data_IF_036483685946
#
_entry.id   IF_036483685946
#
_cell.length_a   1.000
_cell.length_b   1.000
_cell.length_c   1.000
_cell.angle_alpha   90.00
_cell.angle_beta   90.00
_cell.angle_gamma   90.00
#
_symmetry.space_group_name_H-M   'P 1'
#
loop_
_entity.id
_entity.type
_entity.pdbx_description
1 polymer ?
#
# COMPACT_ATOMS: atom_id res chain seq x y z
N UNK A 1 13.43 -13.33 -15.57
CA UNK A 1 13.26 -11.68 -15.04
C UNK A 1 11.98 -11.56 -15.54
N UNK A 2 10.65 -11.65 -14.71
CA UNK A 2 9.44 -11.02 -15.01
C UNK A 2 9.79 -9.40 -14.45
N UNK A 3 9.71 -8.51 -15.68
CA UNK A 3 9.36 -7.31 -15.56
C UNK A 3 8.67 -6.67 -14.90
N UNK A 4 8.71 -6.22 -13.51
CA UNK A 4 7.46 -6.20 -12.61
C UNK A 4 7.20 -4.89 -13.31
N UNK A 5 5.85 -4.72 -12.61
CA UNK A 5 5.40 -2.97 -13.19
C UNK A 5 4.77 -2.28 -12.16
N UNK A 6 5.95 -1.22 -12.74
CA UNK A 6 6.34 0.26 -11.48
C UNK A 6 4.69 0.55 -11.78
N UNK A 7 4.14 1.50 -11.04
CA UNK A 7 3.07 2.42 -11.29
C UNK A 7 3.51 3.43 -10.26
N UNK A 8 3.74 5.19 -10.45
CA UNK A 8 3.59 5.93 -9.63
C UNK A 8 2.37 6.67 -9.46
N UNK A 9 2.45 6.77 -8.18
CA UNK A 9 0.93 8.36 -8.21
C UNK A 9 1.33 9.23 -7.49
N UNK A 10 1.50 10.44 -7.95
CA UNK A 10 1.53 11.73 -7.12
C UNK A 10 0.96 11.73 -6.21
N UNK A 11 0.78 12.37 -4.37
CA UNK A 11 0.18 12.78 -3.56
C UNK A 11 0.65 14.10 -3.32
N UNK A 12 -0.78 14.52 -2.80
CA UNK A 12 -0.78 16.20 -2.67
C UNK A 12 0.04 16.55 -1.00
N UNK A 13 -0.58 15.27 -0.11
CA UNK A 13 -0.09 15.21 1.08
C UNK A 13 -0.16 13.66 1.50
N UNK A 14 0.96 13.31 2.59
CA UNK A 14 0.67 12.11 2.73
C UNK A 14 0.37 11.62 3.96
N UNK A 15 -1.20 11.83 3.78
CA UNK A 15 -1.97 10.92 4.88
C UNK A 15 -2.69 10.10 4.65
N UNK A 16 -3.76 9.10 5.42
CA UNK A 16 -4.06 7.67 5.46
C UNK A 16 -5.28 7.77 4.59
N UNK A 17 -5.87 8.96 4.28
CA UNK A 17 -7.13 9.15 3.46
C UNK A 17 -6.45 9.22 1.70
N UNK A 18 -5.63 9.82 1.52
CA UNK A 18 -5.29 10.08 0.32
C UNK A 18 -4.41 8.40 -0.13
N UNK A 19 -3.34 7.84 0.73
CA UNK A 19 -2.92 7.04 0.43
C UNK A 19 -4.09 6.05 0.40
N UNK A 20 -5.66 5.83 0.93
CA UNK A 20 -6.76 4.94 0.54
C UNK A 20 -6.93 5.24 -1.27
N UNK A 21 -7.06 6.28 -1.53
CA UNK A 21 -7.47 7.02 -2.69
C UNK A 21 -6.72 6.14 -3.46
N UNK A 22 -5.64 6.11 -3.07
CA UNK A 22 -4.14 5.60 -4.31
C UNK A 22 -4.00 4.03 -4.47
N UNK A 23 -4.75 3.50 -3.44
CA UNK A 23 -4.47 1.83 -3.31
C UNK A 23 -5.61 1.52 -4.52
N UNK A 24 -6.93 2.35 -3.72
CA UNK A 24 -8.29 1.92 -4.24
C UNK A 24 -8.19 2.29 -5.94
N UNK A 25 -7.36 3.23 -6.45
CA UNK A 25 -7.29 3.34 -7.40
C UNK A 25 -6.13 2.31 -8.39
N UNK A 26 -5.24 2.13 -7.81
CA UNK A 26 -4.41 0.97 -8.26
C UNK A 26 -5.09 -0.65 -8.42
N UNK A 27 -5.86 -0.28 -7.04
CA UNK A 27 -7.09 -2.24 -7.34
C UNK A 27 -7.93 -2.15 -8.18
N UNK A 28 -8.33 -0.83 -8.79
CA UNK A 28 -9.47 -0.51 -10.28
C UNK A 28 -8.38 -0.93 -11.01
N UNK A 29 -7.46 -0.19 -11.54
CA UNK A 29 -6.46 0.01 -12.45
C UNK A 29 -6.32 -1.73 -12.98
N UNK A 30 -5.48 -2.22 -12.08
CA UNK A 30 -4.72 -2.84 -11.96
C UNK A 30 -4.92 -4.44 -11.65
N UNK A 31 -5.85 -4.63 -11.25
CA UNK A 31 -7.11 -6.02 -10.29
C UNK A 31 -6.78 -5.72 -8.89
N UNK A 32 -7.29 -6.39 -8.21
CA UNK A 32 -6.84 -6.55 -6.78
C UNK A 32 -6.13 -7.15 -6.60
N UNK A 33 -5.15 -6.92 -5.88
CA UNK A 33 -3.49 -7.85 -5.62
C UNK A 33 -3.90 -9.04 -4.44
N UNK A 34 -3.16 -9.95 -4.38
CA UNK A 34 -3.84 -11.24 -3.39
C UNK A 34 -2.67 -10.83 -2.27
N UNK A 35 -1.57 -9.77 -1.91
CA UNK A 35 -1.05 -9.07 -0.85
C UNK A 35 -0.57 -7.35 -1.04
N UNK A 36 -0.58 -6.73 0.26
CA UNK A 36 -0.25 -5.63 0.03
C UNK A 36 1.04 -5.56 0.82
N UNK A 37 2.34 -5.10 0.50
CA UNK A 37 3.83 -4.92 1.57
C UNK A 37 3.97 -3.99 1.07
N UNK A 38 3.90 -3.46 2.74
CA UNK A 38 4.19 -1.85 3.02
C UNK A 38 5.33 -1.55 4.31
N UNK A 39 5.98 -0.72 4.20
CA UNK A 39 6.64 -0.62 5.89
C UNK A 39 5.73 -0.02 7.09
N UNK A 40 6.23 0.08 8.08
CA UNK A 40 5.51 0.21 9.49
C UNK A 40 4.69 1.94 9.39
N UNK A 41 4.70 2.50 8.81
CA UNK A 41 4.71 4.19 8.59
C UNK A 41 3.16 4.00 8.76
N UNK A 42 3.11 5.56 9.77
CA UNK A 42 1.45 5.56 10.41
C UNK A 42 0.60 5.53 9.14
N UNK A 43 0.61 6.03 8.21
CA UNK A 43 -0.31 5.76 6.95
C UNK A 43 -0.85 4.91 6.55
N UNK A 44 0.04 3.87 6.70
CA UNK A 44 -0.20 1.97 6.08
C UNK A 44 -0.77 1.47 7.42
N UNK A 45 -0.22 2.18 8.57
CA UNK A 45 -1.22 1.59 9.93
C UNK A 45 -2.48 1.94 9.76
N UNK A 46 -2.74 2.67 9.25
CA UNK A 46 -4.41 3.72 9.42
C UNK A 46 -4.97 2.41 9.23
N UNK A 47 -6.14 2.04 10.37
CA UNK A 47 -7.21 1.14 10.26
C UNK A 47 -7.81 1.69 9.00
N UNK A 48 -8.21 2.19 8.18
CA UNK A 48 -8.78 2.66 7.07
C UNK A 48 -7.84 1.61 6.27
N UNK A 49 -6.87 2.07 5.84
CA UNK A 49 -6.19 0.74 5.19
C UNK A 49 -6.07 -0.54 5.59
N UNK A 50 -6.40 -0.61 6.53
CA UNK A 50 -6.15 -2.33 7.28
C UNK A 50 -7.62 -2.76 6.70
N UNK A 51 -8.63 -1.73 6.96
CA UNK A 51 -9.77 -2.44 6.67
C UNK A 51 -10.50 -2.59 5.19
N UNK A 52 -9.39 -1.70 4.31
CA UNK A 52 -9.56 -1.88 2.73
C UNK A 52 -8.89 -3.16 2.20
N UNK A 53 -8.08 -3.35 2.98
CA UNK A 53 -7.09 -4.80 2.55
C UNK A 53 -8.12 -5.77 3.45
N UNK A 54 -8.84 -5.76 4.16
CA UNK A 54 -9.82 -7.07 4.88
C UNK A 54 -11.15 -7.07 3.96
N UNK A 55 -11.55 -5.70 3.20
CA UNK A 55 -12.70 -5.66 2.27
C UNK A 55 -12.11 -6.40 1.10
N UNK A 56 -11.21 -6.29 0.73
CA UNK A 56 -10.67 -6.81 -0.79
C UNK A 56 -9.74 -8.31 -0.79
N UNK A 57 -9.82 -9.12 0.38
CA UNK A 57 -9.36 -9.80 0.70
C UNK A 57 -7.84 -10.34 0.35
N UNK A 58 -7.37 -8.84 0.52
CA UNK A 58 -5.61 -8.93 0.64
C UNK A 58 -4.98 -9.05 1.78
N UNK A 59 -4.31 -9.89 1.75
CA UNK A 59 -3.40 -9.99 2.82
C UNK A 59 -2.26 -8.94 3.33
N UNK A 60 -1.93 -8.20 4.38
CA UNK A 60 -1.23 -6.66 4.58
C UNK A 60 -0.05 -7.68 5.03
N UNK A 61 1.19 -7.67 4.76
CA UNK A 61 2.44 -7.72 5.02
C UNK A 61 2.76 -6.06 5.62
N UNK A 62 3.33 -5.98 6.67
CA UNK A 62 4.70 -5.20 6.91
C UNK A 62 6.12 -5.50 6.95
N UNK A 63 6.86 -4.96 6.14
CA UNK A 63 7.91 -5.15 6.17
C UNK A 63 8.73 -4.39 7.17
N UNK A 64 9.91 -5.21 7.88
CA UNK A 64 10.86 -4.50 9.02
C UNK A 64 11.90 -3.52 8.32
N UNK A 65 11.30 -2.31 8.57
CA UNK A 65 12.81 -1.56 8.57
C UNK A 65 14.25 -1.62 8.87
N UNK A 66 14.67 -2.47 8.73
CA UNK A 66 16.35 -2.44 8.73
C UNK A 66 16.51 -1.21 8.55
N UNK A 67 16.51 -0.51 9.30
CA UNK A 67 17.36 0.97 8.95
C UNK A 67 18.94 0.99 8.55
N UNK A 68 18.51 1.21 7.01
CA UNK A 68 20.41 1.70 6.65
C UNK A 68 21.38 2.16 7.67
N UNK A 69 21.76 1.24 8.28
CA UNK A 69 22.86 1.72 9.18
C UNK A 69 23.95 2.66 8.45
N UNK A 70 23.85 3.85 8.68
CA UNK A 70 24.76 4.89 8.54
C UNK A 70 26.08 4.93 8.11
#
# INVERSE_FOLDING_TARGET
MSRGLVCLYALKKLISINILAAIKTLFYNYNVPKALSTDQSNQFVAQLVVYLCVKYNVKKIFQLNILPTR
#
